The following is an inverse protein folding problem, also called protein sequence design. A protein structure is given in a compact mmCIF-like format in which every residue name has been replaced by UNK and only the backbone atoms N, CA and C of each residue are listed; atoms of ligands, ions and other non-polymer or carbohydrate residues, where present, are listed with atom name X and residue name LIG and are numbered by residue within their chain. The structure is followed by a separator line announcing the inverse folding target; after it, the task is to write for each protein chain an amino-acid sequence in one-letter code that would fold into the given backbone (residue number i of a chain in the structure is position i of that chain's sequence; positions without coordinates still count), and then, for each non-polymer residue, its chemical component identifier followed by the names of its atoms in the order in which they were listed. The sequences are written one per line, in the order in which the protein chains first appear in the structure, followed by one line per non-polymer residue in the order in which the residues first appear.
data_IF_429873680525
#
_entry.id   IF_429873680525
#
_cell.length_a   1.000
_cell.length_b   1.000
_cell.length_c   1.000
_cell.angle_alpha   90.00
_cell.angle_beta   90.00
_cell.angle_gamma   90.00
#
_symmetry.space_group_name_H-M   'P 1'
#
loop_
_entity.id
_entity.type
_entity.pdbx_description
1 polymer ?
#
# COMPACT_ATOMS: atom_id res chain seq x y z
N UNK A 1 -22.33 18.84 -71.36
CA UNK A 1 -21.18 20.17 -71.20
C UNK A 1 -21.31 20.13 -69.51
N UNK A 2 -20.34 20.47 -68.70
CA UNK A 2 -19.97 20.35 -67.33
C UNK A 2 -19.97 19.61 -66.04
N UNK A 3 -18.33 19.21 -65.85
CA UNK A 3 -17.79 19.31 -65.15
C UNK A 3 -18.75 19.29 -63.33
N UNK A 4 -17.99 18.84 -62.67
CA UNK A 4 -18.32 18.32 -61.47
C UNK A 4 -17.45 18.46 -60.48
N UNK A 5 -17.10 19.11 -59.48
CA UNK A 5 -15.99 19.51 -58.72
C UNK A 5 -15.89 18.48 -57.14
N UNK A 6 -14.57 17.71 -57.58
CA UNK A 6 -14.43 16.99 -56.23
C UNK A 6 -14.35 17.70 -54.73
N UNK A 7 -14.93 17.33 -54.15
CA UNK A 7 -15.07 17.32 -52.28
C UNK A 7 -13.79 16.38 -51.92
N UNK A 8 -12.74 16.90 -51.62
CA UNK A 8 -11.71 16.45 -51.17
C UNK A 8 -12.39 16.13 -49.72
N UNK A 9 -12.52 14.55 -49.14
CA UNK A 9 -12.95 14.20 -47.50
C UNK A 9 -11.68 14.09 -46.60
N UNK A 10 -11.20 15.15 -46.03
CA UNK A 10 -10.57 15.12 -44.87
C UNK A 10 -10.49 13.98 -44.06
N UNK A 11 -10.04 13.05 -44.45
CA UNK A 11 -10.33 11.70 -43.05
C UNK A 11 -9.59 11.68 -41.93
N UNK A 12 -10.15 12.51 -41.07
CA UNK A 12 -9.93 12.40 -39.93
C UNK A 12 -9.44 10.95 -39.32
N UNK A 13 -8.01 10.58 -39.28
CA UNK A 13 -7.58 9.18 -38.92
C UNK A 13 -7.83 8.94 -37.41
N UNK A 14 -8.93 8.88 -36.66
CA UNK A 14 -9.19 8.21 -35.83
C UNK A 14 -8.19 7.45 -34.94
N UNK A 15 -7.62 8.16 -33.95
CA UNK A 15 -6.41 7.96 -32.92
C UNK A 15 -6.85 6.17 -32.63
N UNK A 16 -6.20 5.40 -33.44
CA UNK A 16 -6.79 3.74 -32.91
C UNK A 16 -5.96 4.08 -31.49
N UNK A 17 -6.78 3.23 -30.77
CA UNK A 17 -5.88 2.94 -29.27
C UNK A 17 -5.42 1.61 -29.72
N UNK A 18 -3.83 1.64 -29.55
CA UNK A 18 -2.65 0.61 -29.66
C UNK A 18 -2.62 0.45 -27.96
N UNK A 19 -2.83 -0.93 -27.72
CA UNK A 19 -2.44 -1.52 -26.61
C UNK A 19 -1.37 -2.07 -27.04
N UNK A 20 -0.15 -1.79 -26.48
CA UNK A 20 1.23 -2.72 -26.84
C UNK A 20 1.75 -3.36 -25.09
N UNK A 21 1.73 -4.65 -25.31
CA UNK A 21 1.99 -5.29 -24.40
C UNK A 21 4.06 -5.63 -24.30
N UNK A 22 4.32 -5.11 -23.51
CA UNK A 22 6.09 -5.27 -23.43
C UNK A 22 6.15 -6.09 -22.05
N UNK A 23 7.21 -7.24 -22.13
CA UNK A 23 7.78 -8.13 -21.49
C UNK A 23 9.12 -8.24 -21.06
N UNK A 24 8.96 -7.84 -19.91
CA UNK A 24 10.56 -8.25 -19.25
C UNK A 24 10.56 -8.88 -17.95
N UNK A 25 11.20 -10.50 -18.43
CA UNK A 25 11.67 -11.07 -17.65
C UNK A 25 13.08 -11.43 -17.15
N UNK A 26 13.70 -11.84 -16.16
CA UNK A 26 14.88 -11.81 -15.84
C UNK A 26 14.82 -13.34 -15.70
N UNK A 27 14.94 -14.06 -16.42
CA UNK A 27 15.35 -15.53 -16.34
C UNK A 27 13.97 -16.31 -16.63
N UNK A 28 14.16 -16.18 -17.79
CA UNK A 28 13.50 -17.55 -18.80
C UNK A 28 12.85 -16.64 -19.95
N UNK A 29 13.53 -17.03 -21.33
CA UNK A 29 13.25 -16.99 -22.70
C UNK A 29 11.86 -17.62 -23.10
N UNK A 30 10.62 -17.58 -22.92
CA UNK A 30 9.70 -18.22 -22.95
C UNK A 30 8.48 -16.84 -24.02
N UNK A 31 8.35 -16.81 -25.10
CA UNK A 31 7.36 -15.71 -25.90
C UNK A 31 6.19 -16.81 -25.81
N UNK A 32 5.18 -16.17 -25.08
CA UNK A 32 3.95 -16.59 -25.73
C UNK A 32 3.07 -15.97 -25.98
N UNK A 33 2.94 -16.89 -27.49
CA UNK A 33 1.87 -16.72 -28.40
C UNK A 33 0.50 -16.66 -28.32
N UNK A 34 0.10 -15.74 -28.66
CA UNK A 34 -1.43 -15.62 -28.48
C UNK A 34 -2.67 -16.55 -29.57
N UNK A 35 -3.44 -17.14 -28.93
CA UNK A 35 -4.33 -17.87 -29.77
C UNK A 35 -5.70 -17.59 -29.33
N UNK A 36 -6.68 -17.20 -29.72
CA UNK A 36 -8.26 -17.61 -29.06
C UNK A 36 -8.58 -15.85 -28.52
N UNK A 37 -9.23 -15.32 -28.39
CA UNK A 37 -10.39 -14.21 -27.88
C UNK A 37 -11.82 -14.48 -27.97
N UNK A 38 -12.13 -15.07 -27.12
CA UNK A 38 -13.57 -14.75 -26.29
C UNK A 38 -14.43 -13.61 -26.14
N UNK A 39 -15.34 -13.22 -27.50
CA UNK A 39 -15.57 -11.69 -26.96
C UNK A 39 -16.88 -11.35 -25.90
N UNK A 40 -16.53 -10.26 -25.06
CA UNK A 40 -17.44 -10.08 -23.93
C UNK A 40 -17.80 -8.37 -24.89
N UNK A 41 -18.59 -8.37 -24.75
CA UNK A 41 -18.84 -6.26 -25.41
C UNK A 41 -18.76 -5.86 -23.94
N UNK A 42 -18.14 -4.76 -24.68
CA UNK A 42 -17.87 -3.79 -23.45
C UNK A 42 -17.31 -2.31 -24.42
N UNK A 43 -17.18 -1.08 -23.09
CA UNK A 43 -16.29 0.09 -23.77
C UNK A 43 -14.97 0.00 -23.93
N UNK A 44 -14.13 1.16 -24.60
CA UNK A 44 -12.59 0.96 -24.90
C UNK A 44 -12.28 0.99 -23.68
N UNK A 45 -12.39 1.18 -22.42
CA UNK A 45 -11.46 0.95 -21.27
C UNK A 45 -11.45 -0.52 -20.80
N UNK A 46 -12.61 -0.95 -21.02
CA UNK A 46 -12.47 -2.54 -20.65
C UNK A 46 -11.68 -3.23 -21.39
N UNK A 47 -11.20 -3.37 -22.54
CA UNK A 47 -10.08 -3.76 -23.06
C UNK A 47 -8.69 -4.58 -22.09
N UNK A 48 -8.00 -3.36 -22.17
CA UNK A 48 -6.80 -3.85 -20.75
C UNK A 48 -6.92 -4.73 -19.57
N UNK A 49 -8.16 -4.82 -18.90
CA UNK A 49 -8.36 -5.35 -17.93
C UNK A 49 -8.98 -6.46 -18.37
N UNK A 50 -8.95 -6.81 -19.69
CA UNK A 50 -9.47 -8.48 -20.38
C UNK A 50 -8.56 -9.36 -20.92
N UNK A 51 -7.57 -8.48 -21.25
CA UNK A 51 -6.28 -9.38 -21.73
C UNK A 51 -5.41 -9.11 -20.16
N UNK A 52 -5.47 -8.57 -18.98
CA UNK A 52 -4.49 -8.78 -18.16
C UNK A 52 -5.57 -9.86 -17.01
N UNK A 53 -6.47 -10.16 -17.46
CA UNK A 53 -7.53 -10.80 -16.64
C UNK A 53 -7.24 -12.39 -17.33
N UNK A 54 -6.99 -12.15 -19.00
CA UNK A 54 -6.64 -13.88 -18.81
C UNK A 54 -5.19 -14.18 -19.14
N UNK A 55 -4.18 -13.34 -18.94
CA UNK A 55 -2.62 -13.50 -18.30
C UNK A 55 -2.98 -14.26 -16.70
N UNK A 56 -3.70 -13.28 -15.90
CA UNK A 56 -3.50 -13.86 -14.57
C UNK A 56 -4.23 -15.50 -14.57
N UNK A 57 -5.64 -15.89 -15.31
CA UNK A 57 -6.09 -17.19 -15.83
C UNK A 57 -4.72 -17.71 -15.71
N UNK A 58 -3.88 -17.52 -17.21
CA UNK A 58 -3.29 -18.66 -17.63
C UNK A 58 -2.50 -18.74 -16.44
N UNK A 59 -1.52 -17.87 -15.71
CA UNK A 59 -0.51 -18.07 -15.44
C UNK A 59 -0.64 -18.07 -14.15
N UNK A 60 -1.99 -18.28 -13.20
CA UNK A 60 -2.32 -19.28 -11.78
C UNK A 60 -1.65 -18.68 -10.87
N UNK A 61 -0.92 -17.14 -10.97
CA UNK A 61 0.04 -16.82 -9.69
C UNK A 61 -0.70 -15.37 -9.49
N UNK A 62 0.00 -15.08 -8.13
CA UNK A 62 -0.32 -13.73 -7.80
C UNK A 62 -0.46 -12.62 -8.26
N UNK A 63 -1.26 -11.30 -8.60
CA UNK A 63 -1.26 -10.53 -9.57
C UNK A 63 -1.22 -9.04 -8.56
N UNK A 64 -0.17 -8.24 -9.10
CA UNK A 64 -0.21 -6.88 -8.95
C UNK A 64 -0.69 -5.76 -10.19
N UNK A 65 -1.70 -4.99 -9.85
CA UNK A 65 -2.16 -4.39 -11.10
C UNK A 65 -1.75 -2.78 -10.59
N UNK A 66 -1.08 -1.80 -11.05
CA UNK A 66 -0.58 -1.10 -11.01
C UNK A 66 -0.92 0.12 -11.66
N UNK A 67 -2.04 0.98 -11.05
CA UNK A 67 -2.72 2.30 -12.00
C UNK A 67 -1.96 3.44 -11.88
N UNK A 68 -1.98 4.71 -12.71
CA UNK A 68 -1.75 5.80 -12.46
C UNK A 68 -2.13 6.41 -11.31
N UNK A 69 -3.43 6.38 -11.38
CA UNK A 69 -3.86 7.25 -10.20
C UNK A 69 -5.17 6.41 -9.49
N UNK A 70 -5.91 6.50 -8.56
CA UNK A 70 -7.49 5.97 -8.10
C UNK A 70 -7.97 6.09 -8.42
N UNK A 71 -8.38 6.80 -9.55
CA UNK A 71 -10.22 6.57 -10.39
C UNK A 71 -9.39 5.52 -10.97
N UNK A 72 -8.53 5.51 -11.53
CA UNK A 72 -8.47 4.39 -12.99
C UNK A 72 -8.72 2.89 -11.67
N UNK A 73 -7.80 2.66 -10.83
CA UNK A 73 -7.46 1.78 -10.04
C UNK A 73 -8.61 1.10 -9.07
N UNK A 74 -9.65 2.25 -8.88
CA UNK A 74 -11.10 2.04 -8.48
C UNK A 74 -12.09 1.13 -9.66
N UNK A 75 -11.56 2.07 -11.24
CA UNK A 75 -12.15 1.12 -12.47
C UNK A 75 -11.99 -0.55 -12.32
N UNK A 76 -10.55 -0.72 -11.97
CA UNK A 76 -9.63 -2.01 -12.73
C UNK A 76 -10.62 -2.67 -11.42
N UNK A 77 -10.33 -2.25 -10.38
CA UNK A 77 -10.77 -3.23 -8.97
C UNK A 77 -12.25 -3.40 -8.94
N UNK A 78 -13.01 -3.05 -9.68
CA UNK A 78 -15.00 -2.94 -9.88
C UNK A 78 -14.70 -4.07 -10.92
N UNK A 79 -13.80 -3.90 -12.17
CA UNK A 79 -13.90 -4.89 -13.10
C UNK A 79 -13.09 -6.29 -12.94
N UNK A 80 -11.85 -6.16 -12.13
CA UNK A 80 -11.61 -7.65 -11.80
C UNK A 80 -12.46 -8.46 -10.99
N UNK A 81 -13.13 -7.45 -9.91
CA UNK A 81 -14.11 -8.33 -9.11
C UNK A 81 -15.39 -9.14 -9.74
N UNK A 82 -15.03 -8.38 -10.53
CA UNK A 82 -16.34 -9.04 -11.22
C UNK A 82 -15.69 -10.77 -12.52
N UNK A 83 -15.07 -10.23 -12.89
CA UNK A 83 -14.40 -11.11 -13.47
C UNK A 83 -13.62 -12.46 -12.47
N UNK A 84 -13.34 -12.28 -11.48
CA UNK A 84 -12.52 -13.42 -10.32
C UNK A 84 -13.41 -13.03 -8.88
N UNK A 85 -14.68 -14.06 -9.17
CA UNK A 85 -15.29 -13.48 -8.04
C UNK A 85 -14.61 -14.65 -6.50
N UNK A 86 -14.20 -15.79 -7.15
CA UNK A 86 -13.61 -16.29 -5.69
C UNK A 86 -11.97 -16.07 -5.33
N UNK A 87 -11.51 -15.46 -6.33
CA UNK A 87 -10.05 -14.87 -5.67
C UNK A 87 -10.65 -13.67 -4.48
N UNK A 88 -9.19 -13.44 -4.12
CA UNK A 88 -9.16 -12.59 -3.55
C UNK A 88 -8.63 -11.35 -4.25
N UNK A 89 -9.48 -10.16 -4.68
CA UNK A 89 -9.25 -9.35 -5.87
C UNK A 89 -9.48 -7.81 -4.07
N UNK A 90 -8.54 -7.35 -4.49
CA UNK A 90 -7.82 -6.51 -3.45
C UNK A 90 -7.82 -4.89 -3.73
N UNK A 91 -7.72 -4.24 -3.45
CA UNK A 91 -7.62 -2.97 -3.76
C UNK A 91 -6.57 -1.79 -2.48
N UNK A 92 -5.54 -1.48 -2.72
CA UNK A 92 -4.45 -0.55 -2.43
C UNK A 92 -4.27 0.62 -3.14
N UNK A 93 -4.64 1.61 -2.29
CA UNK A 93 -4.26 2.61 -3.08
C UNK A 93 -3.88 3.68 -1.63
N UNK A 94 -3.64 5.47 -2.01
CA UNK A 94 -3.73 6.04 -0.77
C UNK A 94 -4.64 6.33 -0.20
N UNK A 95 -4.70 6.37 1.27
CA UNK A 95 -5.84 6.31 1.91
C UNK A 95 -5.99 7.69 2.62
N UNK A 96 -5.41 8.59 1.84
CA UNK A 96 -5.69 10.13 1.99
C UNK A 96 -7.04 10.70 1.02
N UNK A 97 -8.01 11.07 1.54
CA UNK A 97 -9.16 12.00 0.52
C UNK A 97 -8.69 13.34 0.84
N UNK A 98 -7.95 13.75 1.70
CA UNK A 98 -6.70 15.06 1.72
C UNK A 98 -5.33 14.59 2.19
N UNK A 99 -4.23 15.65 1.65
CA UNK A 99 -3.35 15.20 2.03
C UNK A 99 -2.23 16.59 1.98
N UNK A 100 -1.75 17.18 2.95
CA UNK A 100 -1.10 18.15 2.53
C UNK A 100 0.04 18.04 3.43
N UNK A 101 1.12 17.28 2.89
CA UNK A 101 2.78 17.20 3.24
C UNK A 101 3.14 18.50 4.54
N UNK A 102 3.83 18.18 5.54
CA UNK A 102 4.69 19.23 6.11
C UNK A 102 5.35 20.04 4.98
N UNK A 103 5.57 21.12 5.22
CA UNK A 103 6.80 21.87 3.95
C UNK A 103 7.47 23.06 4.89
N UNK A 104 8.81 23.18 5.11
CA UNK A 104 9.11 24.65 5.08
C UNK A 104 9.57 25.47 4.00
N UNK A 105 9.07 26.93 4.47
CA UNK A 105 9.41 27.71 2.70
C UNK A 105 10.26 28.99 4.01
N UNK A 106 11.73 28.39 3.59
CA UNK A 106 13.18 29.14 3.63
C UNK A 106 12.76 30.83 3.73
N UNK A 107 12.27 31.35 2.45
CA UNK A 107 12.15 32.42 1.90
C UNK A 107 11.34 33.62 3.02
N UNK A 108 9.78 33.03 3.47
CA UNK A 108 8.79 33.74 4.10
C UNK A 108 9.34 33.40 5.84
N UNK A 109 10.08 32.35 6.15
CA UNK A 109 9.91 31.75 7.48
C UNK A 109 8.55 31.37 7.97
N UNK A 110 7.89 30.60 6.83
CA UNK A 110 6.61 29.89 6.82
C UNK A 110 6.54 27.72 7.52
N UNK A 111 6.29 27.83 8.38
CA UNK A 111 6.15 26.66 8.30
C UNK A 111 4.70 26.27 8.03
N UNK A 112 5.05 25.13 6.99
CA UNK A 112 3.57 24.46 6.52
C UNK A 112 2.91 23.35 7.64
N UNK A 113 1.99 22.70 8.80
CA UNK A 113 1.77 21.77 8.95
C UNK A 113 1.37 20.46 8.30
N UNK A 114 1.32 19.34 8.63
CA UNK A 114 1.10 18.10 8.25
C UNK A 114 -0.46 18.34 8.04
N UNK A 115 -1.46 18.02 7.04
CA UNK A 115 -2.59 17.94 7.56
C UNK A 115 -2.72 16.80 6.74
N UNK A 116 -3.97 16.56 7.27
CA UNK A 116 -4.19 14.83 6.11
C UNK A 116 -6.02 13.87 6.89
N UNK A 117 -6.71 14.01 5.62
CA UNK A 117 -8.20 13.34 6.36
C UNK A 117 -7.97 11.88 5.80
N UNK A 118 -8.15 10.77 6.29
CA UNK A 118 -8.14 9.34 6.18
C UNK A 118 -8.86 9.25 6.11
N UNK A 119 -9.53 8.46 4.91
CA UNK A 119 -10.55 7.37 4.36
C UNK A 119 -10.53 5.94 5.22
N UNK A 120 -11.38 6.48 6.42
CA UNK A 120 -11.46 4.51 6.95
C UNK A 120 -11.85 3.48 5.76
N UNK A 121 -12.37 3.25 4.86
CA UNK A 121 -12.62 2.61 4.51
C UNK A 121 -11.72 2.16 3.10
N UNK A 122 -10.87 2.94 2.82
CA UNK A 122 -9.15 2.52 1.90
C UNK A 122 -8.54 2.00 3.14
N UNK A 123 -8.47 2.86 4.15
CA UNK A 123 -7.47 2.15 5.26
C UNK A 123 -7.89 0.46 5.19
N UNK A 124 -9.31 0.41 5.74
CA UNK A 124 -9.34 -0.67 5.99
C UNK A 124 -8.87 -1.85 4.58
N UNK A 125 -9.31 -1.58 2.99
CA UNK A 125 -9.09 -2.00 2.34
C UNK A 125 -7.63 -2.61 2.40
N UNK A 126 -6.94 -1.47 2.55
CA UNK A 126 -5.05 -1.86 3.02
C UNK A 126 -4.94 -2.57 3.64
N UNK A 127 -5.66 -2.94 5.19
CA UNK A 127 -5.19 -4.06 5.67
C UNK A 127 -5.92 -5.40 5.01
N UNK A 128 -6.95 -5.77 4.28
CA UNK A 128 -7.35 -6.68 3.69
C UNK A 128 -6.90 -6.96 2.57
N UNK A 129 -5.99 -6.24 1.63
CA UNK A 129 -4.65 -6.16 1.05
C UNK A 129 -3.76 -7.08 1.77
N UNK A 130 -3.01 -6.67 2.55
CA UNK A 130 -1.95 -6.88 3.60
C UNK A 130 -2.39 -8.89 3.98
N UNK A 131 -3.32 -8.43 4.36
CA UNK A 131 -3.47 -9.68 4.85
C UNK A 131 -3.88 -10.97 3.95
N UNK A 132 -4.50 -10.55 2.84
CA UNK A 132 -4.82 -11.16 1.77
C UNK A 132 -3.36 -12.24 0.71
N UNK A 133 -2.48 -10.98 0.68
CA UNK A 133 -0.96 -11.34 0.40
C UNK A 133 -0.70 -11.92 1.38
N UNK A 134 -0.22 -12.27 2.65
CA UNK A 134 0.09 -13.38 3.89
C UNK A 134 -0.73 -14.74 3.63
N UNK A 135 -1.94 -14.58 3.64
CA UNK A 135 -2.48 -15.79 3.87
C UNK A 135 -2.85 -16.90 2.45
N UNK A 136 -3.22 -16.58 1.16
CA UNK A 136 -3.68 -16.85 -0.08
C UNK A 136 -2.81 -16.67 -0.96
N UNK A 137 -3.34 -17.80 -2.09
CA UNK A 137 -1.94 -17.66 -3.27
C UNK A 137 -2.49 -17.17 -4.28
N UNK A 138 -4.10 -17.02 -4.49
CA UNK A 138 -4.85 -16.62 -5.39
C UNK A 138 -5.25 -15.18 -5.60
N UNK A 139 -4.17 -13.93 -4.97
CA UNK A 139 -4.72 -12.47 -4.95
C UNK A 139 -3.89 -11.83 -6.05
N UNK A 140 -5.22 -11.09 -6.05
CA UNK A 140 -4.96 -10.20 -7.60
C UNK A 140 -5.17 -8.68 -6.68
N UNK A 141 -4.17 -7.63 -6.36
CA UNK A 141 -3.96 -6.36 -6.02
C UNK A 141 -3.76 -5.27 -7.34
N UNK A 142 -5.57 -4.49 -7.22
CA UNK A 142 -5.03 -3.28 -7.74
C UNK A 142 -4.78 -2.21 -6.78
N UNK A 143 -3.31 -1.81 -7.14
CA UNK A 143 -2.90 -0.39 -6.60
C UNK A 143 -2.74 1.04 -7.48
N UNK A 144 -2.20 1.81 -6.95
CA UNK A 144 -2.00 3.28 -7.44
C UNK A 144 -0.43 3.16 -7.24
N UNK A 145 0.23 4.10 -8.08
CA UNK A 145 1.97 4.56 -7.52
C UNK A 145 2.33 4.08 -6.25
N UNK A 146 1.21 4.57 -5.43
CA UNK A 146 1.14 4.90 -4.42
C UNK A 146 1.89 3.83 -2.99
N UNK A 147 1.26 2.84 -3.83
CA UNK A 147 2.44 1.47 -2.93
C UNK A 147 3.74 1.63 -3.02
N UNK A 148 4.91 2.00 -3.76
CA UNK A 148 5.73 2.41 -3.82
C UNK A 148 6.69 3.18 -2.28
N UNK A 149 5.15 3.75 -1.37
CA UNK A 149 5.77 4.52 -0.34
C UNK A 149 5.73 3.30 0.66
N UNK A 150 6.36 3.35 2.16
CA UNK A 150 6.53 2.42 2.90
C UNK A 150 4.98 2.60 3.88
N UNK A 151 5.19 1.04 4.10
CA UNK A 151 3.83 0.97 5.52
C UNK A 151 4.18 0.12 6.34
N UNK A 152 5.39 -0.31 6.67
CA UNK A 152 5.52 -0.97 7.34
C UNK A 152 6.79 -2.53 7.39
N UNK A 153 7.62 -3.20 8.06
CA UNK A 153 8.10 -4.55 7.47
C UNK A 153 7.10 -5.73 7.49
N UNK A 154 7.38 -6.37 6.68
CA UNK A 154 5.96 -7.72 6.55
C UNK A 154 6.21 -8.72 7.34
N UNK A 155 7.99 -8.73 7.60
CA UNK A 155 8.46 -9.48 9.10
C UNK A 155 7.50 -9.31 10.15
N UNK A 156 7.65 -7.79 10.54
CA UNK A 156 7.35 -7.45 12.12
C UNK A 156 5.54 -7.20 11.61
N UNK A 157 5.12 -7.11 10.49
CA UNK A 157 3.52 -7.63 10.94
C UNK A 157 3.21 -8.79 11.00
N UNK A 158 3.72 -9.84 10.13
CA UNK A 158 3.40 -11.47 10.27
C UNK A 158 3.79 -11.63 11.78
N UNK A 159 5.00 -11.40 11.79
CA UNK A 159 5.47 -12.30 13.87
C UNK A 159 4.18 -11.25 14.52
N UNK A 160 3.65 -10.61 14.30
CA UNK A 160 2.75 -9.68 15.77
C UNK A 160 1.66 -10.65 15.34
N UNK A 161 1.13 -11.46 14.47
CA UNK A 161 0.10 -11.80 14.33
C UNK A 161 -0.57 -12.99 15.48
N UNK A 162 -1.80 -13.09 16.34
CA UNK A 162 -2.09 -13.46 17.33
C UNK A 162 -2.78 -15.04 16.11
N UNK A 163 -2.83 -16.33 16.30
CA UNK A 163 -3.17 -17.58 16.06
C UNK A 163 -3.85 -17.62 17.57
N UNK A 164 -5.61 -18.10 17.10
CA UNK A 164 -6.27 -18.58 18.05
C UNK A 164 -6.99 -19.83 17.91
N UNK A 165 -6.97 -20.70 18.03
CA UNK A 165 -7.86 -22.13 18.09
C UNK A 165 -8.31 -22.28 19.18
N UNK A 166 -9.48 -22.84 18.70
CA UNK A 166 -10.85 -23.04 20.05
C UNK A 166 -10.13 -24.51 20.33
N UNK A 167 -10.56 -24.27 22.36
CA UNK A 167 -10.11 -26.04 22.30
C UNK A 167 -8.27 -25.47 23.13
N UNK A 168 -7.50 -24.34 22.45
CA UNK A 168 -6.24 -24.37 23.32
C UNK A 168 -6.51 -22.97 24.12
N UNK A 169 -5.44 -23.15 24.84
CA UNK A 169 -5.56 -22.74 26.68
C UNK A 169 -4.23 -21.21 26.64
N UNK A 170 -5.41 -20.22 26.64
CA UNK A 170 -4.56 -18.83 26.39
C UNK A 170 -5.44 -18.23 27.85
N UNK A 171 -4.46 -16.93 28.23
CA UNK A 171 -4.28 -16.54 29.23
C UNK A 171 -5.06 -14.89 28.99
N UNK A 172 -6.15 -14.81 28.79
CA UNK A 172 -7.04 -13.87 28.34
C UNK A 172 -6.40 -12.59 28.64
N UNK A 173 -5.71 -12.27 29.79
CA UNK A 173 -4.99 -11.40 29.74
C UNK A 173 -3.72 -10.85 29.00
N UNK A 174 -2.92 -12.38 28.55
CA UNK A 174 -2.28 -11.96 27.39
C UNK A 174 -2.25 -11.44 26.45
N UNK A 175 -3.82 -12.53 25.95
CA UNK A 175 -4.71 -11.91 24.63
C UNK A 175 -5.11 -10.19 24.65
N UNK A 176 -5.37 -9.80 25.60
CA UNK A 176 -5.56 -8.48 26.11
C UNK A 176 -4.29 -7.89 25.84
N UNK A 177 -2.94 -8.07 26.49
CA UNK A 177 -1.91 -7.33 26.20
C UNK A 177 -1.60 -7.58 24.81
N UNK A 178 -2.04 -8.27 23.95
CA UNK A 178 -1.40 -8.51 22.24
C UNK A 178 -1.79 -7.74 21.71
N UNK A 179 -3.25 -8.03 21.70
CA UNK A 179 -4.13 -6.95 21.42
C UNK A 179 -3.96 -5.51 21.42
N UNK A 180 -3.55 -4.88 22.56
CA UNK A 180 -2.72 -3.66 22.60
C UNK A 180 -1.53 -3.14 22.29
N UNK A 181 -0.71 -4.31 22.16
CA UNK A 181 0.79 -4.57 21.36
C UNK A 181 0.60 -3.90 19.37
N UNK A 182 -0.75 -4.37 19.25
CA UNK A 182 -1.29 -4.68 17.75
C UNK A 182 -1.74 -3.45 17.62
N UNK A 183 -1.59 -2.64 18.65
CA UNK A 183 -2.36 -1.48 18.61
C UNK A 183 -4.30 -1.16 18.38
N UNK A 184 -4.71 -2.17 18.66
CA UNK A 184 -6.00 -1.99 19.43
C UNK A 184 -6.38 -1.20 20.04
N UNK A 185 -7.79 -0.20 20.27
CA UNK A 185 -7.83 0.05 21.28
C UNK A 185 -9.11 -0.38 22.71
N UNK A 186 -8.94 -0.64 23.51
CA UNK A 186 -9.77 -0.54 24.37
C UNK A 186 -11.19 0.30 24.44
N UNK A 187 -12.30 -0.40 23.94
CA UNK A 187 -13.43 0.94 23.84
C UNK A 187 -14.69 -0.15 24.60
N UNK A 188 -15.54 -0.39 25.25
CA UNK A 188 -16.18 -0.65 26.10
C UNK A 188 -17.55 -0.10 25.66
N UNK A 189 -17.71 1.00 25.48
CA UNK A 189 -18.75 1.88 25.66
C UNK A 189 -19.14 2.15 24.19
N UNK A 190 -18.09 2.61 23.30
CA UNK A 190 -18.28 2.65 21.71
C UNK A 190 -17.28 1.73 20.75
N UNK A 191 -18.19 0.37 20.46
CA UNK A 191 -17.29 -0.77 19.69
C UNK A 191 -17.11 0.20 18.60
N UNK A 192 -15.49 -0.10 17.52
CA UNK A 192 -15.52 0.37 16.56
C UNK A 192 -14.47 -0.39 15.80
N UNK A 193 -14.66 -0.48 14.47
CA UNK A 193 -13.07 -1.07 13.77
C UNK A 193 -12.13 -0.52 14.48
N UNK A 194 -10.95 -1.86 14.73
CA UNK A 194 -9.51 -1.57 15.02
C UNK A 194 -10.08 -1.50 16.72
N UNK A 195 -10.86 -1.58 17.46
CA UNK A 195 -10.92 -1.81 18.98
C UNK A 195 -11.70 -2.85 19.26
N UNK A 196 -11.12 -3.38 20.72
CA UNK A 196 -11.74 -4.48 21.36
C UNK A 196 -12.24 -4.04 23.02
N UNK A 197 -13.42 -5.10 23.27
CA UNK A 197 -13.97 -4.74 24.41
C UNK A 197 -14.00 -6.46 25.24
N UNK A 198 -13.86 -5.96 26.59
CA UNK A 198 -14.31 -7.18 27.17
C UNK A 198 -15.09 -7.42 28.44
N UNK A 199 -15.88 -8.54 28.37
CA UNK A 199 -17.35 -8.53 29.04
C UNK A 199 -17.36 -9.82 29.95
N UNK A 200 -16.80 -9.71 30.89
CA UNK A 200 -16.57 -11.26 32.07
C UNK A 200 -15.71 -12.11 31.10
N UNK A 201 -15.79 -13.58 30.41
CA UNK A 201 -15.10 -14.02 30.35
C UNK A 201 -15.01 -14.06 28.55
N UNK A 202 -15.43 -13.43 28.05
CA UNK A 202 -16.01 -12.67 26.82
C UNK A 202 -14.62 -11.63 26.37
N UNK A 203 -14.52 -11.56 25.16
CA UNK A 203 -13.32 -11.06 24.06
C UNK A 203 -14.36 -10.19 23.13
N UNK A 204 -14.32 -9.50 22.42
CA UNK A 204 -14.82 -8.81 21.21
C UNK A 204 -13.88 -8.23 20.65
N UNK A 205 -13.39 -8.46 19.66
CA UNK A 205 -12.59 -7.60 19.06
C UNK A 205 -13.46 -7.21 17.44
N UNK A 206 -12.70 -6.22 17.22
CA UNK A 206 -13.02 -5.76 15.54
C UNK A 206 -12.02 -5.54 14.68
N UNK A 207 -11.53 -6.24 13.97
CA UNK A 207 -10.51 -6.61 13.33
C UNK A 207 -10.06 -5.28 12.06
N UNK A 208 -9.05 -5.00 12.07
CA UNK A 208 -8.71 -3.44 11.25
C UNK A 208 -9.65 -3.69 9.57
N UNK A 209 -9.30 -5.09 8.96
CA UNK A 209 -9.97 -5.45 7.88
C UNK A 209 -11.02 -5.73 7.55
N UNK A 210 -12.16 -5.84 8.03
CA UNK A 210 -13.46 -5.93 8.75
C UNK A 210 -14.53 -5.03 7.62
N UNK A 211 -15.71 -4.63 7.59
CA UNK A 211 -16.16 -3.70 7.25
C UNK A 211 -17.90 -3.59 8.30
N UNK A 212 -18.18 -4.79 8.42
CA UNK A 212 -19.46 -4.80 9.21
C UNK A 212 -19.35 -6.19 10.03
N UNK A 213 -18.24 -7.08 9.82
CA UNK A 213 -17.88 -7.98 11.22
C UNK A 213 -17.51 -7.66 12.24
N UNK A 214 -17.29 -8.56 13.27
CA UNK A 214 -16.31 -8.76 14.30
C UNK A 214 -16.39 -9.94 15.35
N UNK A 215 -15.31 -10.40 15.87
CA UNK A 215 -14.87 -11.64 16.38
C UNK A 215 -15.42 -11.79 17.93
N UNK A 216 -15.76 -13.00 18.32
CA UNK A 216 -16.23 -13.08 19.85
C UNK A 216 -15.56 -14.10 20.17
N UNK A 217 -14.68 -13.48 21.55
CA UNK A 217 -13.92 -15.15 22.22
C UNK A 217 -14.92 -15.21 23.05
N UNK A 218 -15.14 -16.87 23.26
CA UNK A 218 -16.10 -17.08 24.86
C UNK A 218 -15.03 -17.96 25.24
N UNK A 219 -14.65 -17.59 26.50
CA UNK A 219 -13.62 -18.24 27.34
C UNK A 219 -14.32 -18.91 28.34
N UNK A 220 -13.62 -20.32 29.07
CA UNK A 220 -13.89 -20.77 30.50
C UNK A 220 -13.10 -20.92 31.03
N UNK A 221 -12.20 -20.14 31.94
CA UNK A 221 -11.05 -19.95 32.24
C UNK A 221 -10.06 -19.16 31.59
N UNK A 222 -9.05 -20.37 31.09
CA UNK A 222 -8.16 -20.30 30.10
C UNK A 222 -8.39 -20.85 29.19
N UNK A 223 -9.66 -21.65 28.89
CA UNK A 223 -9.81 -22.08 27.47
C UNK A 223 -10.33 -21.52 26.69
N UNK A 224 -10.11 -21.37 24.99
CA UNK A 224 -10.73 -20.73 24.27
C UNK A 224 -12.12 -21.42 24.02
N UNK A 225 -13.48 -21.51 24.26
CA UNK A 225 -14.05 -22.43 23.85
C UNK A 225 -14.98 -21.95 22.52
N UNK A 226 -14.77 -20.84 22.40
CA UNK A 226 -15.74 -20.79 20.76
C UNK A 226 -15.03 -19.36 19.98
N UNK A 227 -15.06 -19.10 19.04
CA UNK A 227 -15.15 -18.02 18.54
C UNK A 227 -16.06 -17.89 17.82
N UNK A 228 -16.84 -16.41 17.80
CA UNK A 228 -17.96 -16.32 17.11
C UNK A 228 -18.09 -15.03 16.29
N UNK A 229 -17.97 -15.15 14.68
CA UNK A 229 -18.40 -14.08 13.89
C UNK A 229 -19.43 -13.13 14.11
N UNK A 230 -19.83 -11.98 14.66
CA UNK A 230 -21.13 -11.44 14.51
C UNK A 230 -21.23 -10.15 13.72
N UNK A 231 -22.57 -9.86 13.92
CA UNK A 231 -22.97 -8.24 13.17
C UNK A 231 -22.74 -7.28 14.44
N UNK A 232 -21.29 -5.97 14.89
CA UNK A 232 -21.27 -5.01 15.91
C UNK A 232 -22.71 -4.58 16.15
N UNK A 233 -23.18 -3.85 15.15
CA UNK A 233 -24.70 -3.37 15.05
C UNK A 233 -26.08 -4.31 15.27
N UNK A 234 -26.28 -4.77 15.41
CA UNK A 234 -27.56 -5.90 15.85
C UNK A 234 -27.05 -7.05 16.81
N UNK A 235 -25.40 -7.58 17.09
CA UNK A 235 -25.28 -8.41 17.30
C UNK A 235 -25.37 -9.74 17.24
N UNK A 236 -26.14 -9.68 16.09
CA UNK A 236 -26.32 -11.38 15.23
C UNK A 236 -25.23 -11.88 14.78
N UNK A 237 -24.86 -13.27 15.38
CA UNK A 237 -24.55 -14.13 15.03
C UNK A 237 -24.23 -14.31 13.27
N UNK A 238 -23.21 -14.53 12.94
CA UNK A 238 -23.28 -14.58 11.48
C UNK A 238 -22.17 -16.13 11.17
N UNK A 239 -21.01 -16.53 11.81
CA UNK A 239 -20.78 -17.81 11.91
C UNK A 239 -19.74 -17.62 12.55
N UNK A 240 -19.29 -19.04 12.50
CA UNK A 240 -18.52 -19.96 13.56
C UNK A 240 -17.06 -20.03 13.05
N UNK A 241 -16.37 -19.65 13.99
CA UNK A 241 -14.71 -20.65 13.58
C UNK A 241 -13.90 -21.34 14.11
N UNK A 242 -13.03 -22.22 14.30
CA UNK A 242 -12.30 -23.58 14.85
C UNK A 242 -11.10 -22.40 14.88
N UNK A 243 -10.93 -21.78 13.99
CA UNK A 243 -9.53 -20.58 13.83
C UNK A 243 -9.69 -19.34 13.56
N UNK A 244 -8.56 -18.41 14.01
CA UNK A 244 -8.77 -17.50 13.81
C UNK A 244 -7.21 -16.40 13.76
N UNK A 245 -6.85 -15.43 12.61
CA UNK A 245 -5.79 -14.87 13.08
C UNK A 245 -5.86 -13.38 12.76
N UNK A 246 -5.63 -12.93 14.37
CA UNK A 246 -5.62 -11.35 14.13
C UNK A 246 -4.18 -10.96 13.89
N UNK A 247 -4.60 -9.58 12.78
CA UNK A 247 -3.32 -9.26 12.58
C UNK A 247 -3.63 -7.78 13.42
N UNK A 248 -1.95 -7.01 13.14
CA UNK A 248 -2.18 -5.77 14.19
C UNK A 248 -3.33 -4.52 13.22
N UNK A 249 -3.66 -3.52 13.94
CA UNK A 249 -4.35 -2.39 13.29
C UNK A 249 -3.85 -1.39 12.95
N UNK A 250 -2.98 -1.62 12.75
CA UNK A 250 -1.90 -0.87 12.23
C UNK A 250 -0.17 -1.42 10.97
N UNK A 251 -0.47 -1.21 10.40
CA UNK A 251 0.78 -2.05 9.27
C UNK A 251 2.37 -1.10 10.10
N UNK A 252 2.18 0.06 10.91
CA UNK A 252 3.29 0.31 11.61
C UNK A 252 2.98 0.13 13.34
N UNK A 253 3.37 -1.61 13.23
CA UNK A 253 3.62 -1.69 14.76
C UNK A 253 5.08 -2.25 15.17
N UNK A 254 5.69 -2.20 16.27
CA UNK A 254 6.88 -2.28 16.80
C UNK A 254 7.04 -3.29 18.45
N UNK A 255 7.46 -4.36 17.98
CA UNK A 255 7.66 -5.05 19.12
C UNK A 255 8.37 -4.17 20.13
N UNK A 256 8.11 -4.25 21.68
CA UNK A 256 8.44 -3.02 22.75
C UNK A 256 10.27 -3.30 22.90
N UNK A 257 11.09 -4.47 22.66
CA UNK A 257 12.46 -4.43 22.74
C UNK A 257 12.99 -3.40 21.22
N UNK A 258 12.25 -3.84 20.08
CA UNK A 258 12.85 -2.79 18.84
C UNK A 258 12.39 -1.89 18.95
N UNK A 259 11.39 -1.14 19.86
CA UNK A 259 10.98 0.61 20.00
C UNK A 259 11.89 0.97 21.04
N UNK A 260 12.53 0.06 21.77
CA UNK A 260 13.63 0.48 23.30
C UNK A 260 14.58 0.93 22.55
N UNK A 261 15.18 -0.15 21.40
CA UNK A 261 16.24 0.36 20.82
C UNK A 261 16.20 1.35 19.52
N UNK A 262 14.89 1.61 19.23
CA UNK A 262 14.83 2.91 18.55
C UNK A 262 14.69 4.46 19.53
N UNK A 263 13.92 4.26 20.02
CA UNK A 263 14.03 5.46 21.29
C UNK A 263 15.31 6.07 21.50
N UNK A 264 16.41 4.36 21.67
CA UNK A 264 17.94 4.92 22.24
C UNK A 264 18.52 5.50 21.02
N UNK A 265 18.55 5.33 19.47
CA UNK A 265 19.00 5.37 18.10
C UNK A 265 18.41 7.06 17.90
N UNK A 266 17.60 7.21 17.85
CA UNK A 266 16.35 8.96 18.63
C UNK A 266 17.75 9.70 19.21
N UNK A 267 17.15 9.24 19.69
CA UNK A 267 18.12 9.88 21.36
C UNK A 267 19.82 10.22 20.76
N UNK A 268 20.49 8.99 20.25
CA UNK A 268 21.80 9.56 20.13
C UNK A 268 21.68 10.42 18.93
N UNK A 269 21.02 10.63 17.61
CA UNK A 269 21.34 10.77 16.41
C UNK A 269 20.36 12.32 17.16
N UNK A 270 19.54 12.54 17.83
CA UNK A 270 19.30 14.15 18.61
C UNK A 270 20.57 14.46 18.85
N UNK A 271 21.12 13.82 19.74
CA UNK A 271 22.20 14.49 20.31
C UNK A 271 23.49 14.83 19.46
N UNK A 272 23.77 13.92 18.29
CA UNK A 272 24.46 14.27 16.97
C UNK A 272 24.33 15.86 16.44
N UNK A 273 22.93 15.30 16.42
CA UNK A 273 22.28 16.46 15.12
C UNK A 273 22.37 18.15 16.28
N UNK A 274 21.91 17.71 17.05
CA UNK A 274 22.42 19.18 18.36
C UNK A 274 23.60 19.71 18.55
N UNK A 275 24.37 18.80 18.61
CA UNK A 275 26.03 19.31 18.98
C UNK A 275 26.28 19.84 17.21
N UNK A 276 26.38 19.40 16.45
CA UNK A 276 26.03 19.82 14.72
C UNK A 276 25.95 20.96 14.60
N UNK A 277 24.06 21.63 14.90
CA UNK A 277 23.30 22.93 15.17
C UNK A 277 23.94 23.81 15.68
N UNK A 278 24.79 23.64 16.97
CA UNK A 278 25.17 24.72 17.75
C UNK A 278 26.37 24.61 17.04
N UNK A 279 27.34 23.86 17.26
CA UNK A 279 28.07 24.60 16.33
C UNK A 279 28.36 25.17 15.32
N UNK A 280 27.77 25.01 14.11
CA UNK A 280 27.26 25.85 13.21
C UNK A 280 26.51 27.09 13.63
N UNK A 281 26.18 27.41 14.51
CA UNK A 281 25.37 28.84 15.01
C UNK A 281 24.02 28.87 15.21
N UNK A 282 22.88 27.52 14.51
CA UNK A 282 22.01 27.35 14.13
C UNK A 282 21.32 27.22 15.76
N UNK A 283 21.19 28.07 16.67
CA UNK A 283 20.48 28.05 18.35
C UNK A 283 18.81 28.02 18.08
N UNK A 284 18.32 28.32 17.47
CA UNK A 284 16.71 28.08 17.04
C UNK A 284 16.33 26.64 16.14
N UNK A 285 16.99 26.46 14.89
CA UNK A 285 16.68 25.19 15.00
C UNK A 285 17.25 24.28 16.00
N UNK A 286 18.19 24.28 16.53
CA UNK A 286 18.32 23.38 17.42
C UNK A 286 17.16 23.38 18.78
N UNK A 287 16.93 24.26 19.07
CA UNK A 287 15.66 24.62 20.23
C UNK A 287 14.73 23.60 19.45
N UNK A 288 13.99 24.02 18.51
CA UNK A 288 13.04 23.82 17.68
C UNK A 288 13.30 21.93 17.90
N UNK A 289 14.10 21.45 17.04
CA UNK A 289 14.16 20.27 16.86
C UNK A 289 14.67 19.34 18.25
N UNK A 290 15.14 20.03 19.08
CA UNK A 290 14.76 19.24 20.66
C UNK A 290 13.69 19.52 21.17
N UNK A 291 13.00 20.24 21.64
CA UNK A 291 11.69 20.50 21.47
C UNK A 291 10.72 19.35 21.13
N UNK A 292 10.36 19.20 19.81
CA UNK A 292 9.53 18.41 18.79
C UNK A 292 10.03 17.07 19.48
N UNK A 293 11.34 16.69 19.43
CA UNK A 293 11.86 14.89 19.32
C UNK A 293 11.58 14.93 20.92
N UNK A 294 12.23 15.71 21.94
CA UNK A 294 11.48 15.16 23.11
C UNK A 294 9.97 14.75 23.28
N UNK A 295 9.10 16.12 23.34
CA UNK A 295 7.96 15.49 22.65
C UNK A 295 7.26 14.36 22.20
N UNK A 296 7.82 13.93 21.09
CA UNK A 296 7.59 12.88 20.24
C UNK A 296 8.13 11.41 21.08
N UNK A 297 9.53 11.21 21.69
CA UNK A 297 9.91 10.55 22.62
C UNK A 297 9.15 10.56 23.51
N UNK A 298 8.75 11.19 24.51
CA UNK A 298 7.87 10.80 25.48
C UNK A 298 6.47 9.63 24.86
N UNK A 299 6.03 10.55 24.13
CA UNK A 299 4.50 10.26 23.33
C UNK A 299 5.12 8.17 22.88
N UNK A 300 5.99 7.78 22.08
CA UNK A 300 6.46 6.86 21.92
C UNK A 300 6.62 5.82 23.41
N UNK A 301 7.61 6.61 24.17
CA UNK A 301 7.64 5.75 25.33
C UNK A 301 6.40 5.32 26.39
N UNK A 302 5.66 6.43 26.20
CA UNK A 302 3.71 6.31 26.50
C UNK A 302 3.12 5.47 26.24
N UNK A 303 2.68 5.54 24.83
CA UNK A 303 1.66 4.91 24.28
C UNK A 303 2.56 4.24 22.90
N UNK A 304 3.47 4.10 22.52
CA UNK A 304 3.97 3.30 21.09
C UNK A 304 3.88 4.18 19.57
N UNK A 305 3.66 5.51 20.33
CA UNK A 305 2.92 6.16 18.88
C UNK A 305 3.56 7.71 19.06
N UNK A 306 3.26 8.28 17.79
CA UNK A 306 3.68 9.64 17.77
C UNK A 306 2.82 10.28 17.00
N UNK A 307 2.75 11.81 16.78
CA UNK A 307 2.34 12.45 15.78
C UNK A 307 3.74 12.26 14.58
N UNK A 308 3.39 11.81 13.03
CA UNK A 308 4.88 11.55 12.70
C UNK A 308 5.47 10.76 12.59
N UNK A 309 5.30 9.56 13.25
CA UNK A 309 5.93 8.57 13.81
C UNK A 309 6.74 7.98 12.64
N UNK A 310 6.10 8.03 11.39
CA UNK A 310 6.63 7.97 9.66
C UNK A 310 8.11 8.28 9.62
N UNK A 311 8.35 9.28 10.34
CA UNK A 311 9.57 10.53 10.20
C UNK A 311 11.13 9.45 11.16
N UNK A 312 10.50 8.46 11.85
CA UNK A 312 11.43 7.39 12.90
C UNK A 312 11.35 5.96 12.12
N UNK A 313 11.03 6.00 10.62
CA UNK A 313 10.28 4.77 10.22
C UNK A 313 11.83 3.90 10.63
N UNK A 314 12.98 4.57 9.89
CA UNK A 314 14.08 4.30 9.59
C UNK A 314 14.75 2.91 11.16
N UNK A 315 14.33 3.71 12.17
CA UNK A 315 14.60 3.04 13.39
C UNK A 315 13.53 2.34 13.99
N UNK A 316 12.55 2.48 13.61
CA UNK A 316 10.93 1.13 13.91
C UNK A 316 11.46 0.19 12.98
N UNK A 317 12.09 0.28 12.03
CA UNK A 317 11.97 -1.56 10.92
C UNK A 317 13.43 -1.69 10.99
N UNK A 318 14.51 -1.10 12.00
CA UNK A 318 15.84 -1.31 12.09
C UNK A 318 17.06 -1.25 11.05
N UNK A 319 16.27 -0.54 10.05
CA UNK A 319 17.32 -0.12 8.84
C UNK A 319 18.23 0.64 9.13
N UNK A 320 19.38 0.22 8.07
CA UNK A 320 20.78 1.42 7.81
C UNK A 320 20.49 2.60 6.85
N UNK A 321 20.94 4.21 7.46
CA UNK A 321 20.44 4.77 6.59
C UNK A 321 20.53 4.58 5.30
N UNK A 322 19.65 5.25 4.38
CA UNK A 322 19.40 5.23 3.17
C UNK A 322 19.02 3.52 2.56
N UNK A 323 18.90 3.01 3.28
CA UNK A 323 17.99 1.86 3.05
C UNK A 323 16.47 2.08 2.43
N UNK A 324 16.38 1.49 1.22
CA UNK A 324 14.69 1.66 0.94
C UNK A 324 13.71 1.15 2.10
N UNK A 325 12.58 1.97 1.85
CA UNK A 325 11.31 1.78 3.20
C UNK A 325 10.67 0.24 2.91
N UNK A 326 10.20 -0.98 3.51
CA UNK A 326 9.67 -1.64 3.26
C UNK A 326 8.12 -1.28 2.76
N UNK A 327 7.87 -1.88 1.58
CA UNK A 327 6.69 -1.18 0.74
C UNK A 327 5.87 -1.98 0.53
N UNK A 328 4.74 -2.32 -0.25
CA UNK A 328 4.08 -3.18 -0.65
C UNK A 328 4.94 -4.54 -1.74
N UNK A 329 5.83 -3.95 -1.97
CA UNK A 329 6.80 -4.97 -3.06
C UNK A 329 7.14 -6.16 -2.28
N UNK A 330 7.71 -5.87 -0.91
CA UNK A 330 7.92 -7.18 -0.05
C UNK A 330 7.03 -8.05 0.49
N UNK A 331 5.45 -7.45 0.66
CA UNK A 331 4.75 -8.48 0.73
C UNK A 331 3.82 -9.28 0.03
N UNK A 332 4.60 -8.65 -1.64
CA UNK A 332 4.46 -9.51 -2.81
C UNK A 332 5.22 -10.81 -3.04
N UNK A 333 4.30 -11.79 -3.68
CA UNK A 333 5.43 -13.09 -3.60
C UNK A 333 6.50 -13.16 -4.92
N UNK A 334 7.47 -13.21 -5.04
CA UNK A 334 8.42 -13.55 -5.95
C UNK A 334 7.51 -14.38 -7.33
N UNK A 335 7.16 -15.02 -7.13
CA UNK A 335 6.23 -15.34 -8.36
C UNK A 335 4.95 -14.60 -8.90
N UNK A 336 4.67 -13.78 -8.11
CA UNK A 336 3.46 -12.94 -9.21
C UNK A 336 4.08 -11.96 -9.99
N UNK A 337 3.37 -11.49 -10.94
CA UNK A 337 3.26 -11.39 -12.30
C UNK A 337 3.18 -9.15 -11.22
N UNK A 338 3.60 -8.37 -12.64
CA UNK A 338 3.16 -6.88 -12.33
C UNK A 338 2.72 -6.31 -13.38
N UNK A 339 1.49 -5.90 -14.01
CA UNK A 339 0.97 -5.51 -14.90
C UNK A 339 0.89 -3.50 -14.22
N UNK A 340 1.77 -3.36 -15.22
CA UNK A 340 2.10 -1.92 -15.28
C UNK A 340 0.70 -1.17 -16.20
N UNK A 341 -0.37 -0.54 -15.40
CA UNK A 341 -1.28 0.35 -16.70
C UNK A 341 -1.23 1.48 -17.07
N UNK A 342 -1.36 1.99 -18.41
CA UNK A 342 -0.73 3.08 -18.69
C UNK A 342 0.89 3.48 -17.97
N UNK A 343 1.35 2.32 -18.49
CA UNK A 343 2.86 2.30 -18.47
C UNK A 343 3.83 3.72 -18.60
N UNK A 344 3.33 4.64 -19.93
CA UNK A 344 3.94 5.67 -20.31
C UNK A 344 3.48 6.49 -19.30
N UNK A 345 2.78 6.44 -18.45
CA UNK A 345 2.15 7.63 -17.37
C UNK A 345 3.06 7.09 -15.92
N UNK A 346 2.69 6.35 -15.38
CA UNK A 346 2.59 4.95 -13.98
C UNK A 346 4.24 5.43 -13.89
N UNK A 347 5.16 4.60 -15.12
CA UNK A 347 6.50 4.35 -14.52
C UNK A 347 7.59 5.84 -14.62
N UNK A 348 7.17 6.95 -15.87
CA UNK A 348 8.02 7.96 -15.05
C UNK A 348 7.65 8.62 -13.71
N UNK A 349 6.24 8.72 -13.09
CA UNK A 349 5.70 9.25 -12.19
C UNK A 349 6.18 8.29 -10.86
N UNK A 350 6.67 6.79 -10.52
CA UNK A 350 7.64 5.98 -9.99
C UNK A 350 9.08 7.33 -9.58
N UNK A 351 9.63 7.20 -11.25
CA UNK A 351 10.82 7.94 -10.93
C UNK A 351 11.05 9.18 -10.80
N UNK A 352 9.77 10.06 -10.60
CA UNK A 352 9.81 11.44 -10.30
C UNK A 352 9.45 11.92 -8.60
N UNK A 353 8.76 10.73 -8.02
CA UNK A 353 8.32 10.65 -6.84
C UNK A 353 9.48 11.19 -5.53
N UNK A 354 10.49 10.53 -5.87
CA UNK A 354 11.28 10.49 -4.68
C UNK A 354 12.15 11.67 -4.72
N UNK A 355 12.34 12.52 -5.72
CA UNK A 355 13.27 13.71 -5.84
C UNK A 355 12.42 15.32 -5.53
N UNK A 356 10.97 14.71 -5.17
CA UNK A 356 10.23 15.90 -4.81
C UNK A 356 10.35 15.81 -3.12
N UNK A 357 10.29 14.60 -2.65
CA UNK A 357 9.94 14.19 -1.43
C UNK A 357 11.05 14.42 -0.64
N UNK A 358 12.77 14.12 -1.42
CA UNK A 358 13.81 14.30 -1.00
C UNK A 358 13.77 15.54 -0.62
N UNK A 359 13.67 16.24 -1.68
CA UNK A 359 13.83 18.05 -1.53
C UNK A 359 13.14 18.83 -0.46
N UNK A 360 11.79 18.74 0.13
CA UNK A 360 10.75 18.94 0.99
C UNK A 360 11.66 18.60 2.05
N UNK A 361 11.90 16.86 2.50
CA UNK A 361 12.42 16.56 3.80
C UNK A 361 14.05 17.25 4.64
N UNK A 362 14.99 17.43 3.14
CA UNK A 362 16.22 18.04 3.75
C UNK A 362 15.61 19.54 3.81
N UNK A 363 15.26 20.47 3.22
CA UNK A 363 14.43 21.82 4.00
C UNK A 363 14.01 21.32 5.45
N UNK A 364 13.39 20.29 6.04
CA UNK A 364 12.79 20.53 7.22
C UNK A 364 13.88 19.83 8.27
N UNK A 365 15.05 19.11 7.65
CA UNK A 365 16.03 18.75 8.76
C UNK A 365 17.13 19.91 8.84
N UNK A 366 17.44 20.14 7.92
CA UNK A 366 18.28 21.55 7.57
C UNK A 366 17.86 22.71 8.65
N UNK A 367 16.56 22.79 8.77
CA UNK A 367 15.57 23.71 9.57
C UNK A 367 15.26 23.84 10.90
N UNK A 368 15.85 22.37 11.71
CA UNK A 368 15.42 21.93 12.82
C UNK A 368 13.97 21.76 13.38
N UNK A 369 13.35 21.41 12.17
CA UNK A 369 11.89 20.43 11.78
C UNK A 369 11.51 18.93 12.48
N UNK A 370 12.90 18.07 11.81
CA UNK A 370 12.71 16.78 11.74
C UNK A 370 14.13 16.55 12.16
N UNK A 371 14.64 15.11 12.43
CA UNK A 371 15.72 14.46 12.04
C UNK A 371 16.34 14.48 10.91
N UNK A 372 18.01 14.01 11.02
CA UNK A 372 17.73 13.74 8.98
C UNK A 372 17.10 12.69 8.70
N UNK A 373 17.23 11.26 9.61
CA UNK A 373 16.56 10.17 9.30
C UNK A 373 15.15 10.48 8.63
N UNK A 374 14.08 11.36 8.59
CA UNK A 374 13.29 11.59 7.89
C UNK A 374 13.26 11.94 6.54
N UNK A 375 14.68 12.08 5.84
CA UNK A 375 14.39 11.11 4.65
C UNK A 375 14.47 9.63 4.43
N UNK A 376 14.86 8.89 5.04
CA UNK A 376 14.75 6.92 4.71
C UNK A 376 13.36 6.97 4.81
N UNK A 377 12.19 7.63 5.57
CA UNK A 377 10.61 7.68 5.36
C UNK A 377 10.46 8.35 3.52
N UNK A 378 10.78 7.72 2.80
CA UNK A 378 10.67 7.87 1.31
C UNK A 378 9.83 6.91 0.48
N UNK A 379 9.68 7.40 -0.65
CA UNK A 379 9.26 6.84 -1.88
C UNK A 379 10.29 5.80 -2.32
N UNK A 380 10.27 4.97 -3.00
CA UNK A 380 11.34 4.03 -3.49
C UNK A 380 11.89 4.95 -4.42
N UNK A 381 13.18 4.84 -4.97
CA UNK A 381 14.02 5.25 -5.97
C UNK A 381 13.75 4.34 -6.83
N UNK A 382 13.50 5.30 -8.17
CA UNK A 382 13.34 3.86 -9.68
C UNK A 382 14.38 2.68 -9.80
N UNK A 383 15.67 2.85 -9.23
CA UNK A 383 16.32 1.97 -9.41
C UNK A 383 15.74 0.64 -8.20
N UNK A 384 15.48 0.96 -7.54
CA UNK A 384 15.49 -0.32 -6.06
C UNK A 384 13.84 -0.44 -6.52
N UNK A 385 12.98 0.30 -7.35
CA UNK A 385 11.76 -0.53 -7.46
C UNK A 385 11.47 -1.51 -8.84
N UNK A 386 12.67 -0.76 -9.91
CA UNK A 386 13.05 -1.87 -10.62
C UNK A 386 13.98 -3.45 -10.53
N UNK A 387 14.73 -3.26 -9.60
CA UNK A 387 15.31 -4.51 -8.90
C UNK A 387 14.73 -5.15 -7.99
N UNK A 388 13.17 -4.81 -7.30
CA UNK A 388 12.05 -5.76 -6.55
C UNK A 388 11.31 -5.98 -7.63
N UNK A 389 10.35 -5.13 -8.33
CA UNK A 389 9.68 -5.83 -9.14
C UNK A 389 9.90 -7.36 -9.80
N UNK A 390 9.02 -8.12 -9.66
CA UNK A 390 9.03 -9.62 -10.05
C UNK A 390 8.54 -9.62 -12.21
N UNK A 391 8.20 -10.53 -12.62
CA UNK A 391 8.38 -10.38 -13.87
C UNK A 391 7.04 -9.55 -14.02
N UNK A 392 7.33 -8.14 -14.55
CA UNK A 392 6.47 -7.37 -15.12
C UNK A 392 5.35 -6.94 -16.93
N UNK A 393 5.04 -7.10 -17.06
CA UNK A 393 3.86 -6.26 -17.61
C UNK A 393 3.54 -5.16 -18.30
N UNK A 394 3.96 -4.66 -19.06
CA UNK A 394 3.76 -2.78 -19.62
C UNK A 394 2.62 -2.69 -20.41
N UNK A 395 1.72 -1.88 -19.99
CA UNK A 395 0.47 -1.96 -20.66
C UNK A 395 0.20 -0.31 -21.07
N UNK A 396 0.08 0.03 -22.57
CA UNK A 396 0.53 1.18 -22.66
C UNK A 396 -0.29 1.48 -24.09
N UNK A 397 -1.42 2.97 -24.66
CA UNK A 397 -1.52 2.72 -25.92
C UNK A 397 -0.21 3.34 -26.51
N UNK A 398 0.56 3.92 -25.97
CA UNK A 398 1.37 5.10 -26.44
C UNK A 398 2.66 4.62 -25.84
N UNK A 399 3.27 3.71 -26.22
CA UNK A 399 4.99 3.09 -25.00
C UNK A 399 5.75 4.39 -25.19
N UNK A 400 7.13 4.11 -24.11
CA UNK A 400 7.72 5.42 -24.20
C UNK A 400 9.13 5.00 -24.59
N UNK A 401 10.31 4.84 -24.52
CA UNK A 401 11.62 4.50 -24.93
C UNK A 401 11.81 3.74 -24.04
N UNK A 402 12.06 3.87 -22.72
CA UNK A 402 12.47 3.39 -21.85
C UNK A 402 11.10 1.72 -22.02
N UNK A 403 10.38 1.51 -22.68
CA UNK A 403 9.82 0.52 -21.83
C UNK A 403 10.00 -0.23 -23.47
N UNK A 404 10.32 0.04 -24.78
CA UNK A 404 10.70 -0.07 -25.66
C UNK A 404 11.73 -1.38 -25.49
N UNK A 405 12.71 0.08 -25.27
CA UNK A 405 14.43 -0.56 -24.52
C UNK A 405 14.50 -2.10 -23.82
N UNK A 406 13.57 -1.89 -22.73
CA UNK A 406 13.52 -2.81 -21.87
C UNK A 406 12.80 -4.33 -22.10
N UNK A 407 12.11 -3.95 -23.29
CA UNK A 407 11.40 -5.31 -23.93
C UNK A 407 12.57 -5.44 -25.04
N UNK A 408 13.19 -4.88 -25.30
CA UNK A 408 14.41 -5.18 -26.67
C UNK A 408 13.75 -5.20 -28.08
N UNK A 409 13.14 -4.05 -28.09
CA UNK A 409 11.79 -3.81 -28.77
C UNK A 409 10.82 -5.22 -29.24
N UNK A 410 10.81 -6.09 -28.91
CA UNK A 410 9.48 -6.87 -28.98
C UNK A 410 8.35 -6.49 -28.00
N UNK A 411 7.35 -6.63 -28.71
CA UNK A 411 6.24 -5.98 -28.09
C UNK A 411 4.90 -6.73 -28.84
N UNK A 412 3.65 -6.96 -28.11
CA UNK A 412 2.50 -7.11 -28.73
C UNK A 412 1.73 -6.18 -28.89
N UNK A 413 0.67 -6.32 -30.09
CA UNK A 413 0.05 -4.78 -30.40
C UNK A 413 -1.42 -6.01 -30.81
N UNK A 414 -2.74 -4.65 -29.67
CA UNK A 414 -3.97 -5.33 -30.05
C UNK A 414 -4.58 -4.12 -30.85
N UNK A 415 -4.53 -4.78 -31.85
CA UNK A 415 -5.14 -3.64 -32.81
C UNK A 415 -7.04 -3.77 -33.18
N UNK A 416 -7.01 -4.90 -33.17
CA UNK A 416 -8.39 -5.34 -33.63
C UNK A 416 -9.72 -5.26 -32.25
N UNK A 417 -10.82 -4.41 -32.82
CA UNK A 417 -12.33 -4.31 -31.89
C UNK A 417 -12.94 -5.40 -32.21
N UNK A 418 -12.92 -6.23 -31.19
CA UNK A 418 -13.89 -7.49 -31.09
C UNK A 418 -15.34 -6.99 -31.30
N UNK A 419 -15.51 -5.99 -31.12
CA UNK A 419 -17.30 -5.38 -31.50
C UNK A 419 -17.51 -4.86 -32.97
N UNK A 420 -15.88 -4.97 -33.70
CA UNK A 420 -16.38 -4.46 -35.48
C UNK A 420 -17.00 -3.05 -35.18
N UNK A 421 -16.86 -2.54 -34.33
CA UNK A 421 -17.60 -0.85 -34.20
C UNK A 421 -16.48 -0.01 -34.55
N UNK A 422 -16.84 0.76 -35.28
CA UNK A 422 -15.76 2.26 -35.52
C UNK A 422 -15.93 2.89 -34.56
N UNK A 423 -14.76 3.42 -34.18
CA UNK A 423 -14.68 4.61 -32.96
C UNK A 423 -15.45 5.65 -33.25
N UNK A 424 -16.22 6.10 -32.74
CA UNK A 424 -16.97 7.27 -32.77
C UNK A 424 -16.20 8.96 -32.79
#
# INVERSE_FOLDING_TARGET
VSQGDGVGGHGHIGRQCVAVLLFTGIRSKEVVVWTHLVTIGGCAAQRHSVVMGRQIVNAQRPALILAPNKTLAAQLYGEFRSFFPHNAVEYFVSYYDYYQPEAYVARTDTFIEKESQINEQIDRMRHSATRALLERDDVIIVASVSCIYGIGSVETYSAMAQDLLVGDIYDPRKVIAELVAQQYRRNDAAFSRGAFRVRGDVIEVWPAHLEDRAWRLSFFGEELEAITEFDPLTGRKTDTFDKIRIYANSHYVTPRPTMQQAIKGIKEELFQTLKRMNADGKLLEAQRLEQRCNFDLEMLEATGVCNGIENYSRYLTGRAPGEPPPTLFEFIPDNAIVFADESHVSVPQIGGMYKGDFRRKTTLAEHGFRLPSCMDNRPLKFEEWDAMRPQSVFVSATPSAWELEQAGGVFAEQIIRPTGLLDP
#
